data_IF_610672201320
#
_entry.id   IF_610672201320
#
_cell.length_a   1.000
_cell.length_b   1.000
_cell.length_c   1.000
_cell.angle_alpha   90.00
_cell.angle_beta   90.00
_cell.angle_gamma   90.00
#
_symmetry.space_group_name_H-M   'P 1'
#
loop_
_entity.id
_entity.type
_entity.pdbx_description
1 polymer ?
#
# COMPACT_ATOMS: atom_id res chain seq x y z
N UNK A 1 -50.36 3.15 -29.38
CA UNK A 1 -50.41 1.97 -28.06
C UNK A 1 -49.45 2.46 -27.09
N UNK A 2 -50.59 2.91 -26.35
CA UNK A 2 -51.26 1.80 -25.39
C UNK A 2 -50.51 1.06 -24.57
N UNK A 3 -50.60 0.50 -23.24
CA UNK A 3 -50.82 1.22 -22.21
C UNK A 3 -50.19 0.72 -20.68
N UNK A 4 -50.57 2.06 -20.12
CA UNK A 4 -50.28 1.93 -18.58
C UNK A 4 -49.40 1.27 -17.18
N UNK A 5 -48.46 1.81 -16.88
CA UNK A 5 -49.25 2.63 -15.33
C UNK A 5 -49.79 1.88 -14.27
N UNK A 6 -49.46 0.78 -13.50
CA UNK A 6 -50.03 2.52 -12.06
C UNK A 6 -48.95 2.17 -10.80
N UNK A 7 -48.67 3.44 -9.83
CA UNK A 7 -49.35 3.94 -8.77
C UNK A 7 -50.01 3.19 -7.44
N UNK A 8 -48.56 3.75 -6.58
CA UNK A 8 -49.14 4.12 -5.14
C UNK A 8 -49.50 2.50 -4.05
N UNK A 9 -48.70 2.52 -3.47
CA UNK A 9 -49.34 1.96 -2.21
C UNK A 9 -48.59 2.29 -0.66
N UNK A 10 -49.00 3.59 -0.05
CA UNK A 10 -48.87 3.88 1.21
C UNK A 10 -49.71 3.39 2.10
N UNK A 11 -49.25 2.64 2.98
CA UNK A 11 -50.11 1.52 3.80
C UNK A 11 -49.11 2.20 5.34
N UNK A 12 -49.77 2.79 6.22
CA UNK A 12 -49.49 2.76 8.05
C UNK A 12 -48.86 1.84 8.39
N UNK A 13 -47.90 1.59 8.99
CA UNK A 13 -47.95 0.41 10.54
C UNK A 13 -46.88 0.85 11.40
N UNK A 14 -46.90 1.66 11.79
CA UNK A 14 -46.24 1.91 13.43
C UNK A 14 -46.39 0.45 14.00
N UNK A 15 -45.53 -0.20 14.56
CA UNK A 15 -45.39 -0.78 15.71
C UNK A 15 -44.45 -0.22 16.37
N UNK A 16 -44.56 0.63 17.36
CA UNK A 16 -43.69 1.11 18.33
C UNK A 16 -43.42 -0.10 19.43
N UNK A 17 -42.06 -0.70 19.40
CA UNK A 17 -41.76 -1.45 20.27
C UNK A 17 -40.30 -0.92 21.15
N UNK A 18 -40.93 -0.16 22.11
CA UNK A 18 -39.94 0.24 23.21
C UNK A 18 -39.60 -0.57 24.01
N UNK A 19 -38.22 -0.97 24.03
CA UNK A 19 -37.52 -1.77 24.62
C UNK A 19 -35.94 -1.54 24.87
N UNK A 20 -35.38 -0.54 26.36
CA UNK A 20 -34.21 -0.39 26.44
C UNK A 20 -33.16 -1.76 26.42
N UNK A 21 -32.63 -2.09 25.14
CA UNK A 21 -31.76 -3.10 25.36
C UNK A 21 -30.74 -3.36 24.29
N UNK A 22 -30.53 -2.47 23.51
CA UNK A 22 -29.78 -2.01 22.10
C UNK A 22 -28.44 -1.18 22.65
N UNK A 23 -28.18 -0.89 23.58
CA UNK A 23 -27.33 0.19 24.26
C UNK A 23 -25.63 -0.47 24.33
N UNK A 24 -25.71 -1.64 25.01
CA UNK A 24 -24.69 -2.83 25.71
C UNK A 24 -24.21 -3.31 24.48
N UNK A 25 -24.60 -4.22 23.82
CA UNK A 25 -23.64 -4.27 22.54
C UNK A 25 -22.16 -3.14 21.67
N UNK A 26 -22.87 -2.65 21.79
CA UNK A 26 -21.82 -1.56 20.66
C UNK A 26 -20.56 -0.78 21.58
N UNK A 27 -20.49 -1.18 22.76
CA UNK A 27 -19.70 -0.64 24.08
C UNK A 27 -19.09 -2.09 24.18
N UNK A 28 -19.23 -3.24 24.03
CA UNK A 28 -18.63 -4.20 24.12
C UNK A 28 -17.71 -4.86 23.08
N UNK A 29 -18.23 -4.35 21.49
CA UNK A 29 -17.69 -4.24 20.70
C UNK A 29 -16.66 -3.49 20.29
N UNK A 30 -16.52 -2.02 21.44
CA UNK A 30 -15.30 -1.37 21.11
C UNK A 30 -14.55 -1.45 21.91
N UNK A 31 -14.47 -2.26 22.84
CA UNK A 31 -13.79 -2.44 24.24
C UNK A 31 -13.05 -3.59 23.50
N UNK A 32 -13.61 -4.43 22.97
CA UNK A 32 -12.84 -5.59 22.15
C UNK A 32 -11.72 -5.18 21.51
N UNK A 33 -12.24 -4.46 20.35
CA UNK A 33 -11.13 -3.83 19.39
C UNK A 33 -10.27 -3.15 20.12
N UNK A 34 -10.13 -2.28 21.27
CA UNK A 34 -8.97 -1.48 21.56
C UNK A 34 -8.20 -2.87 22.44
N UNK A 35 -9.00 -3.65 23.18
CA UNK A 35 -7.69 -4.67 23.73
C UNK A 35 -6.73 -5.59 22.82
N UNK A 36 -7.71 -5.84 21.86
CA UNK A 36 -6.58 -6.18 20.81
C UNK A 36 -5.37 -5.54 19.96
N UNK A 37 -5.81 -4.25 19.63
CA UNK A 37 -5.07 -3.21 19.59
C UNK A 37 -3.61 -2.78 20.64
N UNK A 38 -4.67 -2.75 21.35
CA UNK A 38 -3.27 -2.81 22.63
C UNK A 38 -2.56 -3.92 23.00
N UNK A 39 -3.31 -5.55 22.52
CA UNK A 39 -2.15 -6.68 22.71
C UNK A 39 -1.21 -6.66 21.61
N UNK A 40 -1.52 -6.58 20.32
CA UNK A 40 -0.94 -6.59 19.35
C UNK A 40 0.48 -5.37 19.67
N UNK A 41 0.41 -4.14 19.83
CA UNK A 41 0.97 -3.15 20.00
C UNK A 41 2.10 -3.84 21.05
N UNK A 42 2.11 -4.58 22.00
CA UNK A 42 2.82 -4.93 23.22
C UNK A 42 3.41 -6.60 22.02
N UNK A 43 2.98 -7.25 21.42
CA UNK A 43 3.76 -8.13 20.79
C UNK A 43 4.72 -7.97 19.72
N UNK A 44 3.95 -6.88 19.20
CA UNK A 44 5.20 -5.72 18.26
C UNK A 44 5.66 -4.64 18.58
N UNK A 45 6.92 -4.71 19.59
CA UNK A 45 7.51 -3.15 19.73
C UNK A 45 7.76 -2.96 18.67
N UNK A 46 7.19 -1.82 18.22
CA UNK A 46 7.69 -1.07 17.10
C UNK A 46 8.55 0.27 17.22
N UNK A 47 10.11 -0.40 16.97
CA UNK A 47 11.30 0.02 17.97
C UNK A 47 10.76 1.44 17.91
N UNK A 48 10.50 2.34 18.75
CA UNK A 48 10.50 3.36 18.89
C UNK A 48 11.45 4.34 18.42
N UNK A 49 11.56 4.68 17.29
CA UNK A 49 12.62 5.18 16.19
C UNK A 49 12.66 6.77 17.11
N UNK A 50 13.61 7.41 17.25
CA UNK A 50 13.52 8.86 18.36
C UNK A 50 13.42 9.62 16.89
N UNK A 51 12.84 10.94 17.72
CA UNK A 51 12.52 11.82 16.39
C UNK A 51 13.37 12.10 15.75
N UNK A 52 14.48 12.64 16.14
CA UNK A 52 15.92 12.06 15.09
C UNK A 52 16.29 11.79 14.50
N UNK A 53 15.76 9.81 14.49
CA UNK A 53 16.34 9.26 13.41
C UNK A 53 14.98 9.08 12.44
N UNK A 54 14.02 9.66 13.09
CA UNK A 54 12.96 9.97 11.90
C UNK A 54 12.67 10.92 10.73
N UNK A 55 13.41 12.17 11.41
CA UNK A 55 13.91 12.86 10.64
C UNK A 55 15.21 13.00 9.88
N UNK A 56 15.98 12.42 10.17
CA UNK A 56 17.08 11.54 9.36
C UNK A 56 16.76 10.73 8.26
N UNK A 57 15.77 9.96 8.34
CA UNK A 57 15.44 9.21 7.42
C UNK A 57 14.49 9.76 6.50
N UNK A 58 13.99 10.67 6.78
CA UNK A 58 12.97 11.45 5.93
C UNK A 58 13.58 12.11 5.58
N UNK A 59 14.43 12.71 5.64
CA UNK A 59 15.66 13.75 5.13
C UNK A 59 16.50 13.03 4.12
N UNK A 60 17.10 11.75 4.13
CA UNK A 60 17.29 11.09 3.20
C UNK A 60 16.60 10.30 1.54
N UNK A 61 15.40 9.89 2.01
CA UNK A 61 13.97 9.70 1.24
C UNK A 61 14.08 10.72 0.19
N UNK A 62 13.78 11.90 0.98
CA UNK A 62 13.66 13.39 0.32
C UNK A 62 14.35 13.78 -0.52
N UNK A 63 15.89 13.46 -0.48
CA UNK A 63 16.73 13.70 -0.89
C UNK A 63 16.86 13.09 -2.25
N UNK A 64 16.46 11.87 -2.33
CA UNK A 64 16.24 10.93 -3.57
C UNK A 64 15.11 11.76 -4.12
N UNK A 65 14.29 11.93 -3.42
CA UNK A 65 13.08 12.38 -4.27
C UNK A 65 13.31 13.48 -5.25
N UNK A 66 13.55 14.61 -4.08
CA UNK A 66 14.13 15.78 -4.74
C UNK A 66 14.96 15.23 -6.11
N UNK A 67 15.94 14.38 -6.17
CA UNK A 67 17.04 14.30 -6.94
C UNK A 67 16.31 13.93 -8.60
N UNK A 68 15.42 12.83 -7.90
CA UNK A 68 14.32 12.15 -9.49
C UNK A 68 13.73 12.75 -9.55
N UNK A 69 12.72 14.21 -9.02
CA UNK A 69 12.06 15.17 -9.50
C UNK A 69 12.78 16.38 -10.82
N UNK A 70 14.16 16.44 -9.89
CA UNK A 70 14.57 17.61 -10.94
C UNK A 70 15.29 17.05 -11.77
N UNK A 71 16.04 15.62 -12.37
CA UNK A 71 16.37 14.64 -13.26
C UNK A 71 15.27 14.76 -14.26
N UNK A 72 13.57 14.51 -13.95
CA UNK A 72 12.53 14.55 -15.10
C UNK A 72 11.92 15.58 -15.21
N UNK A 73 12.02 16.94 -14.37
CA UNK A 73 11.18 18.06 -14.26
C UNK A 73 9.99 18.00 -14.08
N UNK A 74 9.33 17.00 -12.77
CA UNK A 74 8.58 16.99 -12.31
C UNK A 74 8.16 17.63 -10.84
N UNK A 75 7.12 18.33 -11.10
CA UNK A 75 6.24 19.08 -9.15
C UNK A 75 5.85 17.94 -8.28
N UNK A 76 6.33 16.87 -8.72
CA UNK A 76 5.63 15.48 -7.91
C UNK A 76 6.26 13.97 -7.89
N UNK A 77 6.40 13.48 -7.34
CA UNK A 77 6.95 12.26 -6.99
C UNK A 77 5.96 11.23 -6.54
N UNK A 78 6.18 9.82 -6.99
CA UNK A 78 5.44 8.81 -6.22
C UNK A 78 6.33 7.90 -5.70
N UNK A 79 6.36 7.58 -4.21
CA UNK A 79 7.10 6.48 -3.70
C UNK A 79 6.38 5.13 -3.75
N UNK A 80 6.97 4.09 -4.30
CA UNK A 80 6.47 3.08 -3.97
C UNK A 80 7.26 1.93 -3.31
N UNK A 81 6.21 1.39 -1.89
CA UNK A 81 7.08 0.13 -1.28
C UNK A 81 6.79 -1.05 -1.82
N UNK A 82 7.52 -1.53 -2.60
CA UNK A 82 7.40 -2.88 -3.35
C UNK A 82 7.95 -4.26 -2.53
N UNK A 83 7.62 -5.49 -2.92
CA UNK A 83 7.57 -6.66 -2.06
C UNK A 83 7.15 -7.26 -3.03
N UNK A 84 8.05 -8.45 -4.00
CA UNK A 84 7.54 -9.51 -5.16
C UNK A 84 6.97 -10.48 -4.55
N UNK A 85 7.07 -10.79 -3.40
CA UNK A 85 5.86 -12.02 -3.10
C UNK A 85 4.03 -11.29 -2.66
N UNK A 86 4.24 -9.95 -3.01
CA UNK A 86 3.08 -9.57 -2.56
C UNK A 86 2.06 -9.41 -4.17
N UNK A 87 0.88 -10.27 -4.07
CA UNK A 87 0.49 -10.90 -5.39
C UNK A 87 -0.66 -9.23 -5.69
N UNK A 88 -0.74 -8.93 -4.85
CA UNK A 88 -1.62 -7.40 -4.61
C UNK A 88 -0.87 -6.14 -5.65
N UNK A 89 0.57 -6.59 -5.35
CA UNK A 89 1.55 -5.13 -5.73
C UNK A 89 1.88 -6.02 -7.16
N UNK A 90 1.82 -7.48 -7.36
CA UNK A 90 2.30 -7.78 -8.86
C UNK A 90 1.21 -7.71 -9.79
N UNK A 91 -0.16 -7.95 -9.65
CA UNK A 91 -1.05 -7.80 -10.23
C UNK A 91 -1.79 -6.43 -10.61
N UNK A 92 -2.07 -5.38 -9.61
CA UNK A 92 -3.15 -4.50 -9.49
C UNK A 92 -1.77 -3.25 -9.78
N UNK A 93 -0.72 -2.92 -8.57
CA UNK A 93 0.07 -2.15 -8.46
C UNK A 93 0.87 -1.73 -10.14
N UNK A 94 1.63 -2.92 -9.76
CA UNK A 94 2.45 -2.54 -11.23
C UNK A 94 1.98 -2.53 -12.50
N UNK A 95 0.69 -2.99 -12.60
CA UNK A 95 0.05 -2.76 -13.93
C UNK A 95 -1.03 -1.44 -13.74
N UNK A 96 -1.43 -1.55 -12.81
CA UNK A 96 -2.49 -0.53 -13.05
C UNK A 96 -1.94 1.06 -12.57
N UNK A 97 -1.39 1.37 -11.10
CA UNK A 97 -1.49 2.48 -11.16
C UNK A 97 -0.13 2.92 -11.49
N UNK A 98 0.85 2.15 -12.16
CA UNK A 98 1.95 2.69 -12.53
C UNK A 98 1.30 3.49 -13.98
N UNK A 99 0.55 3.13 -14.71
CA UNK A 99 0.35 3.81 -16.21
C UNK A 99 -0.87 4.35 -16.13
N UNK A 100 -1.60 4.51 -14.12
CA UNK A 100 -2.27 5.67 -14.23
C UNK A 100 -2.04 6.88 -14.38
N UNK A 101 -0.95 7.15 -14.13
CA UNK A 101 0.26 8.89 -14.32
C UNK A 101 1.04 9.03 -15.03
N UNK A 102 0.71 8.39 -16.22
CA UNK A 102 1.78 8.83 -17.09
C UNK A 102 3.14 9.77 -16.98
N UNK A 103 4.16 9.94 -16.92
CA UNK A 103 5.01 11.32 -16.82
C UNK A 103 5.30 11.57 -15.44
N UNK A 104 4.86 11.26 -14.73
CA UNK A 104 5.29 10.95 -12.77
C UNK A 104 6.17 10.39 -12.64
N UNK A 105 7.34 10.19 -12.00
CA UNK A 105 8.14 9.89 -12.02
C UNK A 105 8.47 8.42 -10.62
N UNK A 106 8.56 7.85 -10.47
CA UNK A 106 8.31 6.91 -9.24
C UNK A 106 9.68 6.33 -8.54
N UNK A 107 9.97 6.18 -7.61
CA UNK A 107 10.95 5.93 -5.92
C UNK A 107 10.38 4.69 -5.93
N UNK A 108 10.97 3.68 -6.62
CA UNK A 108 10.35 2.11 -5.63
C UNK A 108 11.66 1.96 -4.62
N UNK A 109 11.00 1.55 -3.56
CA UNK A 109 11.63 0.75 -2.27
C UNK A 109 11.37 -0.55 -2.46
N UNK A 110 12.06 -1.46 -2.49
CA UNK A 110 11.97 -2.68 -1.94
C UNK A 110 12.74 -3.52 -0.37
N UNK A 111 10.78 -3.31 -0.11
CA UNK A 111 10.82 -4.11 1.47
C UNK A 111 11.28 -5.03 1.62
N UNK A 112 11.04 -5.77 2.94
CA UNK A 112 11.13 -7.09 3.33
C UNK A 112 9.68 -7.84 2.59
N UNK A 113 9.94 -8.97 2.16
CA UNK A 113 9.02 -9.99 1.82
C UNK A 113 7.62 -9.76 2.44
N UNK A 114 6.11 -10.10 1.73
CA UNK A 114 4.94 -9.84 2.28
C UNK A 114 5.05 -11.39 2.56
N UNK A 115 4.84 -11.98 1.68
CA UNK A 115 4.46 -13.86 1.49
C UNK A 115 5.63 -14.45 1.63
N UNK A 116 6.86 -14.32 2.33
CA UNK A 116 8.25 -15.09 2.59
C UNK A 116 7.60 -17.11 2.41
N UNK A 117 8.02 -17.84 1.53
CA UNK A 117 7.61 -19.29 1.47
C UNK A 117 8.28 -19.77 2.70
N UNK A 118 9.10 -19.70 3.61
CA UNK A 118 9.45 -20.08 4.79
C UNK A 118 8.73 -19.67 6.01
N UNK A 119 7.86 -18.49 5.96
CA UNK A 119 7.58 -18.09 7.31
C UNK A 119 5.88 -17.71 7.07
N UNK A 120 5.33 -17.88 5.91
CA UNK A 120 4.10 -18.06 5.55
C UNK A 120 3.97 -19.28 4.68
N UNK A 121 2.52 -19.78 4.83
CA UNK A 121 1.89 -20.78 3.62
C UNK A 121 1.54 -20.01 2.55
N UNK A 122 2.27 -19.28 1.23
CA UNK A 122 1.68 -18.87 0.45
C UNK A 122 1.63 -18.94 -1.00
N UNK A 123 1.45 -20.99 -0.24
CA UNK A 123 1.16 -22.19 -1.73
C UNK A 123 -0.04 -21.18 -2.33
N UNK A 124 0.06 -21.20 -3.62
CA UNK A 124 -1.23 -21.08 -4.81
C UNK A 124 -0.41 -19.74 -5.40
N UNK A 125 -0.67 -17.96 -4.97
CA UNK A 125 -0.36 -17.10 -5.30
C UNK A 125 1.07 -17.05 -6.07
N UNK A 126 2.14 -17.27 -5.55
CA UNK A 126 3.50 -16.98 -5.07
C UNK A 126 3.98 -18.63 -6.13
N UNK A 127 3.58 -19.55 -6.08
CA UNK A 127 4.04 -21.03 -6.55
C UNK A 127 3.37 -21.63 -7.96
N UNK A 128 2.13 -21.17 -8.06
CA UNK A 128 1.52 -21.59 -9.46
C UNK A 128 0.37 -20.60 -9.84
N UNK A 129 0.27 -21.06 -11.30
CA UNK A 129 -1.45 -19.82 -11.77
C UNK A 129 -0.48 -18.81 -12.79
N UNK A 130 -1.30 -17.62 -12.80
CA UNK A 130 -0.69 -16.57 -13.96
C UNK A 130 0.05 -15.55 -13.20
N UNK A 131 -0.15 -15.72 -11.83
CA UNK A 131 1.04 -14.78 -10.98
C UNK A 131 2.05 -15.65 -10.37
N UNK A 132 2.81 -16.50 -10.94
CA UNK A 132 3.37 -17.33 -10.04
C UNK A 132 4.64 -16.72 -10.37
N UNK A 133 5.73 -17.03 -8.75
CA UNK A 133 6.93 -15.92 -9.09
C UNK A 133 8.23 -17.14 -10.15
N UNK A 134 9.00 -16.24 -10.52
CA UNK A 134 10.05 -17.47 -11.45
C UNK A 134 11.17 -18.20 -10.68
N UNK A 135 11.12 -17.89 -8.88
CA UNK A 135 11.64 -18.76 -8.40
C UNK A 135 10.95 -18.47 -6.85
N UNK A 136 11.36 -18.79 -5.92
CA UNK A 136 11.10 -19.15 -4.50
C UNK A 136 11.62 -18.13 -3.50
N UNK A 137 10.51 -17.64 -3.09
CA UNK A 137 11.17 -16.20 -2.32
C UNK A 137 11.21 -16.69 -0.87
N UNK A 138 12.17 -16.55 -0.10
CA UNK A 138 12.55 -16.99 1.07
C UNK A 138 12.05 -15.28 2.01
N UNK A 139 11.87 -15.30 3.32
CA UNK A 139 12.29 -13.82 3.63
C UNK A 139 13.63 -13.79 3.72
N UNK A 140 14.26 -12.73 3.51
CA UNK A 140 15.35 -11.90 3.39
C UNK A 140 16.26 -11.94 5.21
N UNK A 141 17.29 -12.94 4.81
CA UNK A 141 18.01 -13.22 5.61
C UNK A 141 19.51 -11.49 5.80
N UNK A 142 19.63 -11.32 4.54
CA UNK A 142 20.94 -10.52 4.44
C UNK A 142 20.23 -9.47 3.39
N UNK A 143 21.31 -8.30 3.28
CA UNK A 143 20.76 -7.58 2.34
C UNK A 143 20.88 -7.64 0.68
N UNK A 144 21.82 -8.69 0.88
CA UNK A 144 22.00 -9.14 -0.66
C UNK A 144 20.99 -10.17 -1.20
N UNK A 145 20.18 -10.68 -0.44
CA UNK A 145 19.02 -11.42 -0.35
C UNK A 145 18.05 -10.18 -0.79
N UNK A 146 17.41 -9.16 -0.40
CA UNK A 146 16.69 -8.32 -1.06
C UNK A 146 17.00 -7.21 -1.88
N UNK A 147 18.52 -7.68 -1.93
CA UNK A 147 19.03 -7.13 -3.41
C UNK A 147 18.94 -7.74 -4.76
N UNK A 148 18.46 -9.14 -4.06
CA UNK A 148 18.21 -10.27 -5.21
C UNK A 148 16.92 -10.05 -5.75
N UNK A 149 15.95 -10.32 -4.76
CA UNK A 149 14.56 -10.01 -4.49
C UNK A 149 14.26 -8.63 -5.58
N UNK A 150 14.76 -7.33 -4.96
CA UNK A 150 15.18 -6.07 -5.85
C UNK A 150 15.14 -6.38 -7.57
N UNK A 151 16.29 -6.98 -7.45
CA UNK A 151 16.45 -6.97 -9.37
C UNK A 151 15.02 -7.60 -10.07
N UNK A 152 14.50 -8.67 -8.93
CA UNK A 152 13.35 -9.60 -10.12
C UNK A 152 12.18 -8.67 -10.06
N UNK A 153 12.09 -7.70 -9.02
CA UNK A 153 10.97 -6.87 -9.01
C UNK A 153 11.12 -5.75 -10.08
N UNK A 154 12.53 -4.56 -10.25
CA UNK A 154 12.51 -3.98 -11.26
C UNK A 154 12.41 -4.65 -12.64
N UNK A 155 12.62 -5.92 -12.33
CA UNK A 155 12.53 -6.80 -14.25
C UNK A 155 10.79 -6.50 -14.24
N UNK A 156 10.16 -6.92 -13.09
CA UNK A 156 8.68 -7.01 -13.05
C UNK A 156 8.29 -5.72 -13.64
N UNK A 157 8.76 -4.55 -12.71
CA UNK A 157 7.82 -2.86 -13.19
C UNK A 157 8.38 -2.85 -14.33
N UNK A 158 9.68 -3.16 -15.04
CA UNK A 158 10.07 -2.61 -16.60
C UNK A 158 8.98 -3.29 -17.25
N UNK A 159 8.00 -3.78 -17.39
CA UNK A 159 6.90 -4.54 -18.06
C UNK A 159 5.72 -3.63 -18.50
N UNK A 160 5.49 -2.37 -17.09
CA UNK A 160 4.61 -1.54 -16.73
C UNK A 160 4.57 0.08 -17.01
N UNK A 161 5.81 -0.03 -16.50
CA UNK A 161 6.97 1.43 -16.17
C UNK A 161 7.62 1.84 -17.31
N UNK A 162 7.91 2.32 -18.24
CA UNK A 162 8.93 2.19 -19.46
C UNK A 162 9.66 3.23 -19.13
N UNK A 163 11.22 3.24 -19.52
CA UNK A 163 12.36 3.83 -19.15
C UNK A 163 13.59 3.60 -17.78
N UNK A 164 14.09 4.09 -17.28
CA UNK A 164 14.78 3.72 -16.34
C UNK A 164 14.20 3.68 -15.07
N UNK A 165 14.14 2.42 -14.38
CA UNK A 165 12.94 2.25 -13.23
C UNK A 165 14.24 2.72 -11.79
N UNK A 166 14.08 3.42 -10.91
CA UNK A 166 14.86 4.16 -9.86
C UNK A 166 14.13 3.15 -8.95
N UNK A 167 15.44 2.03 -8.36
CA UNK A 167 14.62 1.29 -6.96
C UNK A 167 15.56 1.52 -5.76
N UNK A 168 15.38 1.36 -4.93
CA UNK A 168 16.18 1.67 -3.66
C UNK A 168 15.55 0.55 -3.08
N UNK A 169 16.64 -0.33 -1.82
CA UNK A 169 16.46 -1.07 -1.24
C UNK A 169 16.47 -0.84 0.41
N UNK A 170 15.24 -1.19 1.18
CA UNK A 170 15.43 -1.08 2.35
C UNK A 170 16.04 -1.19 3.16
N UNK A 171 17.04 -0.56 4.02
CA UNK A 171 18.09 -2.17 5.59
C UNK A 171 17.03 -2.67 6.20
N UNK A 172 18.04 -4.04 6.08
CA UNK A 172 17.60 -5.09 7.11
C UNK A 172 16.77 -4.79 8.74
N UNK A 173 17.24 -3.69 8.78
CA UNK A 173 16.52 -2.75 10.14
C UNK A 173 14.84 -2.51 9.66
N UNK A 174 14.27 -3.05 8.40
CA UNK A 174 12.81 -2.02 7.72
C UNK A 174 12.76 -0.32 8.25
N UNK A 175 13.71 0.01 8.49
CA UNK A 175 13.74 1.56 8.90
C UNK A 175 12.26 2.18 8.07
N UNK A 176 12.58 2.35 6.74
CA UNK A 176 11.92 2.94 5.55
C UNK A 176 10.43 2.67 5.60
N UNK A 177 10.51 1.27 5.83
CA UNK A 177 8.99 0.65 5.91
C UNK A 177 8.19 0.75 6.77
N UNK A 178 8.77 1.06 7.87
CA UNK A 178 8.34 1.11 9.28
C UNK A 178 7.71 2.47 9.12
N UNK A 179 8.81 3.35 8.91
CA UNK A 179 8.74 5.10 9.02
C UNK A 179 7.58 5.47 8.23
N UNK A 180 7.01 4.75 6.80
CA UNK A 180 6.21 4.96 6.24
C UNK A 180 4.67 4.13 6.51
N UNK A 181 4.97 2.93 7.38
CA UNK A 181 4.05 2.46 7.55
C UNK A 181 3.47 1.33 6.32
N UNK A 182 4.25 0.71 5.63
CA UNK A 182 3.91 0.50 4.45
C UNK A 182 3.90 -0.53 3.77
N UNK A 183 3.82 -1.28 4.77
CA UNK A 183 3.22 -2.81 4.54
C UNK A 183 2.45 -3.51 4.64
N UNK A 184 1.90 -4.63 3.65
CA UNK A 184 2.63 -5.17 2.72
C UNK A 184 2.86 -4.46 1.57
N UNK A 185 2.76 -3.24 1.21
CA UNK A 185 2.61 -3.15 0.14
C UNK A 185 2.22 -1.18 0.27
N UNK A 186 2.62 -0.41 -0.58
CA UNK A 186 2.08 1.34 -0.26
C UNK A 186 2.73 1.94 -1.12
N UNK A 187 1.62 3.44 -1.73
CA UNK A 187 2.36 4.26 -2.41
C UNK A 187 2.22 5.51 -1.92
N UNK A 188 2.41 6.51 -2.10
CA UNK A 188 2.70 7.82 -1.65
C UNK A 188 2.51 9.02 -2.52
N UNK A 189 2.40 9.81 -2.77
CA UNK A 189 1.90 11.20 -3.81
C UNK A 189 2.49 12.03 -2.79
N UNK A 190 4.18 12.79 -3.04
CA UNK A 190 5.09 13.58 -2.86
C UNK A 190 5.12 14.91 -3.41
N UNK A 191 4.78 15.95 -2.57
CA UNK A 191 4.98 17.37 -3.51
C UNK A 191 7.06 17.42 -3.76
N UNK A 192 7.13 17.53 -4.55
CA UNK A 192 9.27 17.81 -5.20
C UNK A 192 9.20 18.88 -4.52
N UNK A 193 8.83 19.83 -4.15
CA UNK A 193 8.93 21.01 -3.83
C UNK A 193 9.21 21.10 -2.27
N UNK A 194 8.30 20.24 -0.95
CA UNK A 194 8.18 20.77 -0.02
C UNK A 194 8.38 19.09 0.64
N UNK A 195 8.52 18.36 0.01
CA UNK A 195 8.31 16.76 0.44
C UNK A 195 7.36 16.17 1.34
N UNK A 196 6.17 17.46 1.48
CA UNK A 196 4.72 16.84 1.58
C UNK A 196 4.45 15.73 1.18
N UNK A 197 3.99 14.85 1.96
CA UNK A 197 2.85 13.56 1.01
C UNK A 197 1.50 14.24 1.07
N UNK A 198 1.13 14.45 -0.27
CA UNK A 198 0.06 14.99 -0.77
C UNK A 198 -1.36 13.89 -0.87
N UNK A 199 -0.31 12.77 -1.13
CA UNK A 199 -1.74 11.37 -1.04
C UNK A 199 -1.16 10.03 -0.24
N UNK A 200 -1.90 9.35 -0.35
CA UNK A 200 -0.84 7.43 0.27
C UNK A 200 -2.49 6.88 -0.17
N UNK A 201 -1.95 5.98 -0.86
CA UNK A 201 -2.66 4.59 -1.83
C UNK A 201 -2.11 3.55 -0.93
N UNK A 202 -3.28 2.68 -0.78
CA UNK A 202 -2.99 1.55 0.23
C UNK A 202 -3.93 0.46 0.28
N UNK A 203 -3.51 0.18 1.78
CA UNK A 203 -4.69 -0.86 2.11
C UNK A 203 -6.30 -0.40 2.10
N UNK A 204 -6.66 -2.05 1.65
CA UNK A 204 -8.34 -2.28 1.62
C UNK A 204 -8.95 -0.78 1.86
N UNK A 205 -10.36 -1.46 0.96
CA UNK A 205 -10.67 -1.74 0.11
C UNK A 205 -9.91 -2.12 -1.30
N UNK A 206 -10.35 -3.00 -2.05
CA UNK A 206 -9.49 -3.22 -3.71
C UNK A 206 -9.93 -2.50 -4.77
N UNK A 207 -10.72 -1.19 -4.37
CA UNK A 207 -11.51 -0.54 -5.45
C UNK A 207 -10.61 0.53 -6.37
N UNK A 208 -9.76 -0.69 -7.53
CA UNK A 208 -8.56 0.05 -8.12
C UNK A 208 -9.36 1.50 -8.65
N UNK A 209 -10.97 1.35 -9.35
CA UNK A 209 -11.12 2.35 -9.74
C UNK A 209 -10.97 3.85 -9.43
N UNK A 210 -10.88 3.40 -7.53
CA UNK A 210 -11.54 4.65 -6.81
C UNK A 210 -9.50 5.19 -6.37
N UNK A 211 -8.82 4.75 -6.65
CA UNK A 211 -7.58 4.35 -6.26
C UNK A 211 -6.66 5.02 -7.63
N UNK A 212 -7.31 4.94 -8.39
CA UNK A 212 -6.65 5.06 -10.27
C UNK A 212 -7.39 6.54 -10.09
N UNK A 213 -8.21 7.11 -9.54
CA UNK A 213 -9.14 8.40 -9.63
C UNK A 213 -8.35 9.32 -8.81
N UNK A 214 -8.16 8.37 -7.71
CA UNK A 214 -7.49 9.44 -6.18
C UNK A 214 -5.69 9.37 -6.98
N UNK A 215 -5.21 8.51 -7.53
CA UNK A 215 -4.03 8.50 -7.61
C UNK A 215 -3.68 10.04 -9.20
N UNK A 216 -4.47 10.21 -9.73
CA UNK A 216 -4.52 10.72 -11.07
C UNK A 216 -5.08 12.38 -10.09
N UNK A 217 -5.70 12.73 -9.34
CA UNK A 217 -6.37 13.85 -9.11
C UNK A 217 -5.50 14.42 -8.26
N UNK A 218 -4.29 13.79 -7.37
CA UNK A 218 -3.48 13.86 -6.91
C UNK A 218 -2.24 14.01 -8.10
N UNK A 219 -1.71 13.99 -9.00
CA UNK A 219 -0.81 13.82 -9.56
C UNK A 219 -1.09 14.97 -10.82
N UNK A 220 -2.16 15.23 -10.86
CA UNK A 220 -3.36 17.01 -11.69
C UNK A 220 -2.42 18.00 -11.45
#
# INVERSE_FOLDING_TARGET
MCRASWCLGCLTRTTRRSGPSFCLTARTACQVTRARHQLLARRYPMARCSASRRAALRALSWRRQKKLAQATGASKVIISFDSVTCPFWRAYAAEDLYRAVPGIPTLHVCIREAHPLDEFDAEGANTSGPLQLTREFNKHKTLSDRRASAKEAKALISKFEPGEITMFVDGMDDKLEALYEARPWRQYVIEAATGKMIDAIGLTPFQMEDKIAAIKAACA
#
